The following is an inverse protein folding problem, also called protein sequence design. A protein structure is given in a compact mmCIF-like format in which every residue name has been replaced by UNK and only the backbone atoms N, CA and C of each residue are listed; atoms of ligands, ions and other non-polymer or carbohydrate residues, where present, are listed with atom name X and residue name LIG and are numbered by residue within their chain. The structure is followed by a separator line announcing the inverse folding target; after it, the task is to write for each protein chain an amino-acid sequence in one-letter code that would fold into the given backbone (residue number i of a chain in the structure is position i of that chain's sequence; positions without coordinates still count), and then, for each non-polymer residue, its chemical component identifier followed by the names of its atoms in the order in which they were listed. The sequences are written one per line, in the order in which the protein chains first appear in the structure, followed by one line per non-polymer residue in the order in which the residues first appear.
data_IF_010709056288
#
_entry.id   IF_010709056288
#
_cell.length_a   1.000
_cell.length_b   1.000
_cell.length_c   1.000
_cell.angle_alpha   90.00
_cell.angle_beta   90.00
_cell.angle_gamma   90.00
#
_symmetry.space_group_name_H-M   'P 1'
#
loop_
_entity.id
_entity.type
_entity.pdbx_description
1 polymer ?
#
# COMPACT_ATOMS: atom_id res chain seq x y z
N UNK A 1 -15.50 -0.68 54.46
CA UNK A 1 -15.00 -1.18 52.42
C UNK A 1 -15.83 -2.36 51.95
N UNK A 2 -16.42 -2.33 51.59
CA UNK A 2 -17.21 -3.56 50.62
C UNK A 2 -16.46 -3.86 50.02
N UNK A 3 -16.64 -5.43 49.91
CA UNK A 3 -15.54 -6.59 48.86
C UNK A 3 -16.14 -5.89 47.20
N UNK A 4 -14.87 -5.98 46.41
CA UNK A 4 -15.09 -5.90 45.07
C UNK A 4 -14.27 -7.37 44.78
N UNK A 5 -15.05 -8.23 44.56
CA UNK A 5 -14.58 -9.63 44.26
C UNK A 5 -15.78 -10.35 43.39
N UNK A 6 -15.73 -9.75 41.81
CA UNK A 6 -16.89 -10.31 41.52
C UNK A 6 -15.45 -10.02 39.67
N UNK A 7 -15.27 -11.45 39.26
CA UNK A 7 -14.63 -11.72 38.18
C UNK A 7 -15.36 -11.50 36.95
N UNK A 8 -15.03 -10.29 35.76
CA UNK A 8 -16.17 -10.25 34.60
C UNK A 8 -16.54 -11.73 33.66
N UNK A 9 -17.50 -12.03 34.18
CA UNK A 9 -18.15 -13.24 33.05
C UNK A 9 -17.82 -12.83 31.55
N UNK A 10 -16.78 -14.23 30.75
CA UNK A 10 -16.37 -13.91 29.63
C UNK A 10 -17.67 -14.17 28.78
N UNK A 11 -17.78 -13.46 27.39
CA UNK A 11 -18.62 -13.67 26.56
C UNK A 11 -18.95 -14.79 25.71
N UNK A 12 -20.52 -14.86 25.74
CA UNK A 12 -20.68 -16.22 25.24
C UNK A 12 -20.43 -16.38 23.89
N UNK A 13 -19.46 -17.42 23.18
CA UNK A 13 -19.19 -17.02 21.72
C UNK A 13 -20.28 -18.22 21.05
N UNK A 14 -21.43 -17.10 20.48
CA UNK A 14 -22.39 -17.91 19.81
C UNK A 14 -21.36 -18.45 18.29
N UNK A 15 -21.43 -19.89 18.15
CA UNK A 15 -20.94 -20.27 16.96
C UNK A 15 -22.83 -19.98 15.81
N UNK A 16 -21.71 -19.22 14.83
CA UNK A 16 -22.62 -18.83 13.87
C UNK A 16 -22.64 -20.26 13.17
N UNK A 17 -22.87 -20.98 12.75
CA UNK A 17 -23.22 -21.91 11.59
C UNK A 17 -23.30 -21.43 10.34
N UNK A 18 -22.63 -21.93 9.32
CA UNK A 18 -23.04 -21.51 7.90
C UNK A 18 -24.41 -22.05 7.26
N UNK A 19 -24.49 -22.60 7.98
CA UNK A 19 -26.36 -23.61 7.75
C UNK A 19 -27.11 -22.56 7.91
N UNK A 20 -27.22 -21.28 8.83
CA UNK A 20 -28.16 -21.01 9.13
C UNK A 20 -28.29 -19.65 8.43
N UNK A 21 -27.77 -19.30 7.15
CA UNK A 21 -28.16 -18.57 5.92
C UNK A 21 -28.39 -18.48 4.97
N UNK A 22 -29.91 -19.03 5.07
CA UNK A 22 -30.76 -19.42 3.81
C UNK A 22 -30.83 -18.27 3.15
N UNK A 23 -30.16 -17.98 1.68
CA UNK A 23 -30.00 -17.02 0.53
C UNK A 23 -31.74 -16.73 -0.06
N UNK A 24 -32.48 -17.64 0.55
CA UNK A 24 -33.79 -18.05 -0.55
C UNK A 24 -34.88 -17.28 0.45
N UNK A 25 -34.65 -17.07 1.52
CA UNK A 25 -35.11 -16.15 2.53
C UNK A 25 -34.72 -14.08 1.86
N UNK A 26 -33.95 -13.85 1.83
CA UNK A 26 -33.70 -12.58 1.14
C UNK A 26 -34.04 -12.34 -0.33
N UNK A 27 -35.47 -12.59 -0.39
CA UNK A 27 -35.79 -12.13 -1.90
C UNK A 27 -36.28 -10.61 -1.34
N UNK A 28 -35.58 -10.14 -1.75
CA UNK A 28 -36.00 -8.54 -1.91
C UNK A 28 -37.22 -8.01 -2.96
N UNK A 29 -37.40 -6.83 -2.86
CA UNK A 29 -38.85 -6.46 -3.73
C UNK A 29 -38.00 -5.62 -5.12
N UNK A 30 -38.88 -6.17 -6.20
CA UNK A 30 -38.72 -5.79 -7.44
C UNK A 30 -38.08 -5.04 -7.81
N UNK A 31 -37.56 -3.70 -6.49
CA UNK A 31 -37.24 -2.47 -6.86
C UNK A 31 -35.73 -1.97 -6.68
N UNK A 32 -35.52 -3.01 -5.92
CA UNK A 32 -34.23 -2.82 -5.62
C UNK A 32 -33.03 -3.49 -6.40
N UNK A 33 -32.88 -2.83 -7.80
CA UNK A 33 -31.79 -3.19 -8.78
C UNK A 33 -30.13 -3.32 -7.38
N UNK A 34 -29.95 -4.94 -7.46
CA UNK A 34 -28.87 -5.51 -7.50
C UNK A 34 -27.63 -5.09 -8.64
N UNK A 35 -27.17 -3.85 -8.47
CA UNK A 35 -25.83 -4.19 -9.29
C UNK A 35 -25.19 -5.69 -8.53
N UNK A 36 -25.23 -6.38 -9.10
CA UNK A 36 -23.80 -7.48 -8.73
C UNK A 36 -22.39 -7.05 -9.79
N UNK A 37 -21.40 -5.64 -8.83
CA UNK A 37 -20.41 -5.69 -9.67
C UNK A 37 -19.48 -6.85 -9.14
N UNK A 38 -19.45 -7.73 -11.00
CA UNK A 38 -18.81 -9.05 -10.44
C UNK A 38 -17.36 -8.91 -10.59
N UNK A 39 -17.01 -8.67 -9.16
CA UNK A 39 -15.25 -8.59 -9.02
C UNK A 39 -14.45 -8.86 -9.82
N UNK A 40 -13.94 -8.80 -10.78
CA UNK A 40 -12.51 -8.90 -11.47
C UNK A 40 -11.08 -9.76 -10.96
N UNK A 41 -11.99 -11.16 -10.02
CA UNK A 41 -11.05 -11.89 -9.09
C UNK A 41 -10.51 -12.98 -10.16
N UNK A 42 -8.77 -12.94 -9.71
CA UNK A 42 -8.47 -14.20 -10.10
C UNK A 42 -8.96 -15.24 -10.14
N UNK A 43 -8.67 -16.76 -10.81
CA UNK A 43 -9.52 -17.89 -9.83
C UNK A 43 -8.24 -18.17 -9.16
N UNK A 44 -9.19 -18.43 -7.73
CA UNK A 44 -7.97 -19.02 -6.71
C UNK A 44 -7.59 -20.32 -6.80
N UNK A 45 -6.16 -20.49 -6.46
CA UNK A 45 -5.71 -22.28 -6.27
C UNK A 45 -6.39 -22.97 -5.22
N UNK A 46 -6.20 -24.01 -4.86
CA UNK A 46 -6.15 -24.73 -3.65
C UNK A 46 -5.51 -23.77 -2.85
N UNK A 47 -5.60 -24.05 -1.49
CA UNK A 47 -4.90 -22.94 -0.69
C UNK A 47 -4.81 -21.98 -0.62
N UNK A 48 -4.93 -20.99 -1.33
CA UNK A 48 -5.09 -19.74 -1.65
C UNK A 48 -6.26 -19.00 -1.60
N UNK A 49 -6.54 -18.08 -0.57
CA UNK A 49 -7.11 -16.51 -0.53
C UNK A 49 -6.83 -16.05 -1.35
N UNK A 50 -8.08 -15.73 -2.16
CA UNK A 50 -8.11 -14.38 -3.37
C UNK A 50 -9.05 -13.67 -2.73
N UNK A 51 -8.71 -12.51 -2.13
CA UNK A 51 -9.04 -11.20 -1.66
C UNK A 51 -9.22 -9.84 -2.71
N UNK A 52 -10.51 -10.02 -2.83
CA UNK A 52 -10.77 -8.96 -4.12
C UNK A 52 -11.06 -7.61 -3.55
N UNK A 53 -10.99 -6.16 -4.29
CA UNK A 53 -11.35 -5.47 -3.89
C UNK A 53 -12.85 -5.09 -4.32
N UNK A 54 -14.18 -4.71 -3.04
CA UNK A 54 -15.43 -4.41 -4.16
C UNK A 54 -15.80 -3.22 -5.20
N UNK A 55 -14.95 -2.57 -5.30
CA UNK A 55 -14.77 -2.01 -6.84
C UNK A 55 -13.37 -1.48 -7.60
N UNK A 56 -12.60 -2.56 -8.47
CA UNK A 56 -11.54 -2.28 -9.18
C UNK A 56 -11.34 -1.51 -9.31
N UNK A 57 -12.03 -0.58 -9.82
CA UNK A 57 -11.68 0.31 -10.84
C UNK A 57 -11.16 1.39 -10.28
N UNK A 58 -11.62 1.71 -9.05
CA UNK A 58 -11.70 2.70 -7.52
C UNK A 58 -10.63 2.13 -6.94
N UNK A 59 -10.37 1.14 -6.68
CA UNK A 59 -8.96 0.64 -5.79
C UNK A 59 -7.86 0.21 -6.43
N UNK A 60 -7.91 0.46 -7.67
CA UNK A 60 -6.32 -0.20 -8.47
C UNK A 60 -5.50 0.93 -8.55
N UNK A 61 -4.39 0.51 -8.17
CA UNK A 61 -3.55 1.55 -8.14
C UNK A 61 -2.95 1.81 -9.53
N UNK A 62 -3.28 3.05 -10.52
CA UNK A 62 -2.93 3.33 -11.74
C UNK A 62 -2.13 3.04 -12.37
N UNK A 63 -1.85 2.69 -13.55
CA UNK A 63 -0.75 1.94 -14.13
C UNK A 63 0.53 3.09 -14.13
N UNK A 64 1.76 3.32 -13.81
CA UNK A 64 2.75 4.02 -13.45
C UNK A 64 3.16 4.54 -14.78
N UNK A 65 2.90 6.05 -14.75
CA UNK A 65 3.03 7.20 -15.65
C UNK A 65 4.31 6.26 -16.70
N UNK A 66 3.85 6.33 -17.53
CA UNK A 66 5.55 5.84 -18.83
C UNK A 66 6.37 7.53 -18.62
N UNK A 67 6.06 8.11 -17.85
CA UNK A 67 6.85 9.40 -17.80
C UNK A 67 7.91 9.52 -16.29
N UNK A 68 7.34 8.56 -15.77
CA UNK A 68 8.28 8.23 -14.66
C UNK A 68 9.34 7.59 -14.68
N UNK A 69 10.79 8.33 -15.31
CA UNK A 69 11.57 8.18 -14.92
C UNK A 69 12.50 7.76 -13.82
N UNK A 70 12.50 6.42 -13.39
CA UNK A 70 13.53 6.28 -11.96
C UNK A 70 14.58 7.40 -12.17
N UNK A 71 15.33 8.20 -11.63
CA UNK A 71 16.60 8.44 -11.82
C UNK A 71 17.46 7.68 -10.94
N UNK A 72 18.52 7.32 -11.74
CA UNK A 72 19.43 6.25 -10.92
C UNK A 72 19.93 7.22 -10.05
N UNK A 73 19.45 7.14 -8.99
CA UNK A 73 19.57 7.71 -7.96
C UNK A 73 19.03 9.14 -7.08
N UNK A 74 19.60 9.95 -6.14
CA UNK A 74 19.06 10.81 -6.01
C UNK A 74 18.75 12.32 -6.65
N UNK A 75 18.55 13.07 -6.89
CA UNK A 75 18.32 14.27 -7.90
C UNK A 75 19.47 14.70 -7.83
N UNK A 76 20.07 14.83 -9.19
CA UNK A 76 21.14 15.61 -9.07
C UNK A 76 21.49 16.82 -10.43
N UNK A 77 22.12 18.15 -9.95
CA UNK A 77 21.85 18.97 -11.25
C UNK A 77 23.56 18.99 -11.47
N UNK A 78 23.82 19.29 -12.48
CA UNK A 78 25.21 19.24 -12.83
C UNK A 78 24.98 20.16 -13.86
N UNK A 79 26.32 20.73 -13.73
CA UNK A 79 26.67 22.25 -14.67
C UNK A 79 28.02 22.21 -15.10
N UNK A 80 28.31 22.07 -16.86
CA UNK A 80 29.25 22.28 -17.18
C UNK A 80 30.20 23.29 -17.36
N UNK A 81 30.84 23.81 -17.04
CA UNK A 81 32.07 25.05 -16.80
C UNK A 81 33.03 25.09 -17.84
N UNK A 82 32.91 24.13 -18.62
CA UNK A 82 34.26 24.27 -19.78
C UNK A 82 35.57 23.62 -19.34
N UNK A 83 36.27 23.53 -20.39
CA UNK A 83 37.83 22.66 -19.94
C UNK A 83 37.87 21.65 -19.10
N UNK A 84 36.78 20.26 -19.63
CA UNK A 84 36.45 19.75 -18.68
C UNK A 84 36.37 19.44 -17.34
N UNK A 85 35.66 20.43 -16.66
CA UNK A 85 35.53 20.82 -15.25
C UNK A 85 33.52 21.23 -15.12
N UNK A 86 33.38 20.15 -14.35
CA UNK A 86 31.90 20.28 -14.25
C UNK A 86 31.98 20.24 -12.45
N UNK A 87 30.82 21.34 -12.11
CA UNK A 87 30.19 21.23 -11.15
C UNK A 87 28.77 20.39 -10.77
N UNK A 88 28.72 19.60 -9.64
CA UNK A 88 27.72 18.92 -9.34
C UNK A 88 26.84 19.59 -8.33
N UNK A 89 25.09 19.66 -7.82
CA UNK A 89 24.47 19.50 -6.25
C UNK A 89 23.99 18.23 -6.52
N UNK A 90 23.94 17.09 -5.69
CA UNK A 90 22.73 16.55 -5.40
C UNK A 90 23.06 16.01 -3.85
N UNK A 91 21.37 15.48 -4.08
CA UNK A 91 21.51 14.71 -2.43
C UNK A 91 21.70 13.34 -2.51
N UNK A 92 22.30 12.91 -0.78
CA UNK A 92 22.99 11.95 -0.53
C UNK A 92 21.66 11.31 0.86
N UNK A 93 21.34 10.01 0.40
CA UNK A 93 20.69 9.56 1.73
C UNK A 93 21.51 8.26 2.25
N UNK A 94 21.78 8.44 3.59
CA UNK A 94 22.14 7.19 3.96
C UNK A 94 21.64 6.61 5.53
N UNK A 95 21.57 5.30 5.67
CA UNK A 95 20.90 4.42 6.80
C UNK A 95 21.49 4.68 7.53
N UNK A 96 21.42 5.14 9.16
CA UNK A 96 21.72 5.03 10.11
C UNK A 96 21.67 4.45 10.96
N UNK A 97 22.02 3.50 11.71
CA UNK A 97 22.36 2.01 12.41
C UNK A 97 21.07 2.32 13.28
N UNK A 98 20.77 2.95 13.76
CA UNK A 98 18.93 3.39 14.49
C UNK A 98 17.98 3.11 13.68
N UNK A 99 18.24 3.16 12.74
CA UNK A 99 16.90 2.80 11.32
C UNK A 99 16.41 3.97 10.78
N UNK A 100 17.37 5.44 11.13
CA UNK A 100 16.94 6.40 10.67
C UNK A 100 17.52 6.52 9.32
N UNK A 101 16.80 7.85 8.45
CA UNK A 101 17.68 7.75 7.09
C UNK A 101 18.09 9.41 6.93
N UNK A 102 19.39 9.54 7.14
CA UNK A 102 20.28 10.84 7.33
C UNK A 102 19.79 11.32 5.37
N UNK A 103 19.51 12.69 5.25
CA UNK A 103 19.80 12.72 4.10
C UNK A 103 20.77 14.22 4.07
N UNK A 104 21.34 14.25 2.94
CA UNK A 104 22.78 15.38 3.07
C UNK A 104 22.80 16.22 1.83
N UNK A 105 23.01 17.44 1.41
CA UNK A 105 22.83 18.48 0.14
C UNK A 105 24.32 18.25 0.49
N UNK A 106 25.20 17.70 -1.11
CA UNK A 106 26.49 17.27 -1.27
C UNK A 106 26.93 18.22 -2.48
N UNK A 107 27.76 18.94 -2.79
CA UNK A 107 28.30 19.91 -4.20
C UNK A 107 29.44 19.23 -4.10
N UNK A 108 29.83 19.01 -5.88
CA UNK A 108 31.05 18.19 -6.18
C UNK A 108 31.49 19.17 -7.35
N UNK A 109 33.09 18.79 -7.23
CA UNK A 109 34.00 19.54 -8.58
C UNK A 109 34.32 17.97 -9.05
N UNK A 110 34.08 17.88 -10.19
CA UNK A 110 34.86 17.00 -10.99
C UNK A 110 35.67 17.70 -12.58
N UNK A 111 37.02 17.58 -12.40
CA UNK A 111 38.09 17.98 -13.27
C UNK A 111 38.43 16.54 -14.20
N UNK A 112 37.87 16.08 -15.55
CA UNK A 112 38.63 15.24 -16.00
C UNK A 112 40.29 15.95 -16.53
N UNK A 113 41.24 14.88 -17.04
CA UNK A 113 42.47 15.05 -17.57
C UNK A 113 42.80 14.27 -18.53
#
# INVERSE_FOLDING_TARGET
MPAIDAAPSAPTVTEQTVDAFDLRQMRAPPSAGFSVIRPRCPEGKPGEIVVCAPDPEQERLPPLSTDYSIPDGPPRARLDIGDGTSIDVHLDSASMPDGSKSQRVMVGVKRKF
#
